data_IF_007023108297
#
_entry.id   IF_007023108297
#
_cell.length_a   1.000
_cell.length_b   1.000
_cell.length_c   1.000
_cell.angle_alpha   90.00
_cell.angle_beta   90.00
_cell.angle_gamma   90.00
#
_symmetry.space_group_name_H-M   'P 1'
#
loop_
_entity.id
_entity.type
_entity.pdbx_description
1 polymer ?
#
# COMPACT_ATOMS: atom_id res chain seq x y z
N UNK A 1 39.06 -41.62 62.59
CA UNK A 1 40.00 -42.21 61.71
C UNK A 1 40.36 -40.97 60.70
N UNK A 2 41.63 -40.66 60.28
CA UNK A 2 41.88 -39.95 59.09
C UNK A 2 41.76 -40.99 58.13
N UNK A 3 41.46 -40.68 57.09
CA UNK A 3 41.84 -41.66 56.01
C UNK A 3 42.77 -40.95 54.55
N UNK A 4 44.29 -41.72 54.93
CA UNK A 4 44.87 -39.99 54.54
C UNK A 4 44.60 -40.75 52.47
N UNK A 5 44.18 -41.65 52.39
CA UNK A 5 44.33 -41.86 50.78
C UNK A 5 43.06 -41.20 49.92
N UNK A 6 42.08 -40.97 50.92
CA UNK A 6 40.70 -40.09 50.17
C UNK A 6 40.77 -38.91 50.79
N UNK A 7 41.43 -37.99 50.39
CA UNK A 7 40.59 -36.76 51.25
C UNK A 7 39.86 -36.10 51.00
N UNK A 8 38.59 -36.29 52.17
CA UNK A 8 37.24 -36.03 51.53
C UNK A 8 36.65 -34.42 51.69
N UNK A 9 37.73 -33.88 52.19
CA UNK A 9 37.71 -32.48 52.53
C UNK A 9 38.22 -31.92 50.95
N UNK A 10 39.29 -32.26 50.50
CA UNK A 10 39.94 -31.95 49.87
C UNK A 10 38.26 -31.76 48.28
N UNK A 11 38.03 -33.44 48.34
CA UNK A 11 37.18 -33.46 47.38
C UNK A 11 35.54 -32.61 47.58
N UNK A 12 34.97 -32.33 48.86
CA UNK A 12 34.33 -31.29 48.79
C UNK A 12 34.94 -29.78 48.65
N UNK A 13 35.74 -29.35 48.76
CA UNK A 13 35.88 -28.16 48.34
C UNK A 13 36.01 -28.35 46.68
N UNK A 14 36.57 -29.25 46.39
CA UNK A 14 36.68 -29.25 44.18
C UNK A 14 35.08 -28.91 44.09
N UNK A 15 34.42 -30.02 44.44
CA UNK A 15 32.84 -29.93 44.15
C UNK A 15 32.56 -28.54 44.57
N UNK A 16 32.50 -27.82 45.05
CA UNK A 16 32.29 -26.58 45.75
C UNK A 16 32.77 -25.36 44.64
N UNK A 17 34.02 -25.24 44.54
CA UNK A 17 35.05 -25.03 43.49
C UNK A 17 33.83 -24.94 41.78
N UNK A 18 33.87 -26.20 41.93
CA UNK A 18 33.17 -26.73 40.41
C UNK A 18 32.02 -26.06 40.21
N UNK A 19 31.05 -26.05 41.24
CA UNK A 19 29.80 -25.37 41.26
C UNK A 19 29.88 -23.63 41.01
N UNK A 20 30.88 -23.02 42.03
CA UNK A 20 30.73 -22.01 41.88
C UNK A 20 31.47 -20.94 40.26
N UNK A 21 32.18 -21.93 39.52
CA UNK A 21 33.08 -21.93 38.63
C UNK A 21 31.90 -21.60 37.29
N UNK A 22 30.43 -23.07 37.17
CA UNK A 22 29.43 -22.70 36.84
C UNK A 22 29.16 -21.55 36.98
N UNK A 23 28.44 -21.37 38.15
CA UNK A 23 27.52 -19.97 38.30
C UNK A 23 28.24 -18.73 37.75
N UNK A 24 29.50 -18.90 38.12
CA UNK A 24 30.20 -17.21 37.06
C UNK A 24 30.30 -17.27 35.89
N UNK A 25 30.43 -18.88 35.16
CA UNK A 25 30.30 -18.86 33.76
C UNK A 25 28.90 -18.29 33.16
N UNK A 26 27.84 -18.81 33.65
CA UNK A 26 26.85 -18.81 33.94
C UNK A 26 26.54 -16.85 33.74
N UNK A 27 26.90 -16.21 35.05
CA UNK A 27 26.83 -14.80 35.05
C UNK A 27 27.53 -13.74 34.17
N UNK A 28 28.80 -14.44 33.75
CA UNK A 28 29.84 -13.79 32.50
C UNK A 28 28.75 -13.65 31.05
N UNK A 29 28.48 -15.30 30.94
CA UNK A 29 27.55 -14.77 29.75
C UNK A 29 26.06 -14.44 29.98
N UNK A 30 25.56 -13.83 30.84
CA UNK A 30 24.21 -13.21 30.87
C UNK A 30 24.81 -11.66 30.53
N UNK A 31 26.04 -11.24 31.28
CA UNK A 31 26.88 -10.31 31.15
C UNK A 31 27.11 -9.56 29.92
N UNK A 32 27.82 -10.72 29.08
CA UNK A 32 28.18 -10.53 27.57
C UNK A 32 27.12 -10.58 26.78
N UNK A 33 26.11 -11.25 26.86
CA UNK A 33 24.52 -11.00 25.83
C UNK A 33 23.53 -10.02 26.71
N UNK A 34 23.66 -9.73 27.74
CA UNK A 34 22.72 -8.11 28.71
C UNK A 34 21.48 -9.03 28.30
N UNK A 35 21.18 -10.26 28.62
CA UNK A 35 20.13 -11.15 28.34
C UNK A 35 20.25 -12.53 29.46
N UNK A 36 19.01 -12.18 30.37
CA UNK A 36 18.50 -13.62 31.60
C UNK A 36 18.41 -14.47 31.26
N UNK A 37 17.95 -15.40 29.87
CA UNK A 37 17.66 -16.18 29.52
C UNK A 37 18.52 -16.39 28.21
N UNK A 38 19.52 -17.29 28.53
CA UNK A 38 20.50 -17.26 26.83
C UNK A 38 20.13 -19.01 26.37
N UNK A 39 19.90 -19.90 27.08
CA UNK A 39 19.62 -21.54 26.68
C UNK A 39 18.47 -21.86 27.14
N UNK A 40 17.63 -22.53 26.49
CA UNK A 40 16.45 -23.51 26.95
C UNK A 40 16.50 -24.48 28.62
N UNK A 41 18.13 -24.42 28.52
CA UNK A 41 18.07 -24.98 30.13
C UNK A 41 17.85 -24.08 31.19
N UNK A 42 18.16 -22.69 30.88
CA UNK A 42 18.07 -21.54 31.94
C UNK A 42 16.04 -21.78 32.17
N UNK A 43 14.98 -21.36 30.85
CA UNK A 43 14.01 -21.14 31.13
C UNK A 43 13.26 -21.82 29.76
N UNK A 44 12.72 -22.79 29.54
CA UNK A 44 12.42 -22.94 28.52
C UNK A 44 10.98 -22.54 28.20
N UNK A 45 10.57 -22.26 28.64
CA UNK A 45 9.18 -21.55 28.66
C UNK A 45 9.45 -19.87 28.53
N UNK A 46 10.06 -19.19 28.97
CA UNK A 46 10.88 -17.89 28.83
C UNK A 46 11.25 -17.82 27.65
N UNK A 47 12.32 -18.76 26.96
CA UNK A 47 12.65 -18.18 25.65
C UNK A 47 12.27 -18.73 24.58
N UNK A 48 10.76 -20.09 24.65
CA UNK A 48 9.76 -19.75 24.15
C UNK A 48 8.66 -19.16 23.60
N UNK A 49 8.42 -17.86 24.90
CA UNK A 49 7.62 -16.99 24.94
C UNK A 49 8.34 -15.80 23.92
N UNK A 50 9.53 -15.61 24.67
CA UNK A 50 10.68 -14.72 24.03
C UNK A 50 10.69 -14.72 22.22
N UNK A 51 10.96 -15.97 22.09
CA UNK A 51 10.87 -16.71 20.77
C UNK A 51 9.53 -16.37 19.56
N UNK A 52 8.98 -16.39 20.27
CA UNK A 52 7.75 -16.13 19.49
C UNK A 52 7.28 -14.55 19.88
N UNK A 53 7.71 -14.28 20.74
CA UNK A 53 7.30 -12.28 20.79
C UNK A 53 8.41 -11.97 19.49
N UNK A 54 9.63 -12.39 19.14
CA UNK A 54 10.27 -11.99 18.51
C UNK A 54 10.36 -12.18 16.59
N UNK A 55 9.63 -13.67 16.51
CA UNK A 55 8.83 -13.27 15.25
C UNK A 55 7.75 -12.63 15.33
N UNK A 56 6.87 -12.55 16.15
CA UNK A 56 5.82 -11.28 16.25
C UNK A 56 6.32 -9.78 15.61
N UNK A 57 7.69 -9.15 16.12
CA UNK A 57 8.21 -8.21 15.62
C UNK A 57 9.01 -8.36 14.92
N UNK A 58 9.49 -9.13 14.41
CA UNK A 58 10.00 -9.24 12.87
C UNK A 58 8.58 -9.30 11.75
N UNK A 59 7.51 -9.88 12.31
CA UNK A 59 6.81 -10.10 11.50
C UNK A 59 5.95 -8.65 11.05
N UNK A 60 6.10 -8.11 12.14
CA UNK A 60 5.50 -6.09 12.31
C UNK A 60 6.57 -5.22 11.72
N UNK A 61 7.70 -5.19 11.77
CA UNK A 61 8.70 -5.21 10.78
C UNK A 61 8.82 -4.80 9.44
N UNK A 62 8.38 -6.01 8.93
CA UNK A 62 7.85 -6.77 7.75
C UNK A 62 6.71 -6.03 7.35
N UNK A 63 5.32 -6.09 7.85
CA UNK A 63 4.23 -4.90 7.96
C UNK A 63 4.34 -3.84 7.32
N UNK A 64 5.11 -3.16 8.43
CA UNK A 64 5.75 -1.87 8.13
C UNK A 64 6.36 -1.77 6.85
N UNK A 65 6.87 -2.35 6.30
CA UNK A 65 7.86 -1.81 5.13
C UNK A 65 6.84 -2.29 3.91
N UNK A 66 5.74 -3.20 3.90
CA UNK A 66 4.70 -3.79 3.08
C UNK A 66 3.50 -2.44 3.16
N UNK A 67 3.42 -1.74 4.04
CA UNK A 67 2.31 -0.95 4.13
C UNK A 67 3.02 0.71 3.52
N UNK A 68 4.31 0.67 3.75
CA UNK A 68 5.14 1.89 2.91
C UNK A 68 5.34 1.75 1.52
N UNK A 69 5.15 0.40 1.24
CA UNK A 69 5.39 -0.03 -0.13
C UNK A 69 3.71 0.66 -0.75
N UNK A 70 2.98 0.08 -0.07
CA UNK A 70 1.29 0.42 -0.54
C UNK A 70 1.20 2.37 -0.25
N UNK A 71 1.69 2.89 0.65
CA UNK A 71 1.69 4.57 0.50
C UNK A 71 2.28 4.89 -0.61
N UNK A 72 3.69 4.52 -1.20
CA UNK A 72 4.30 4.70 -2.27
C UNK A 72 3.34 4.52 -3.78
N UNK A 73 2.74 3.45 -3.83
CA UNK A 73 1.93 3.32 -4.99
C UNK A 73 0.86 4.28 -5.01
N UNK A 74 -0.06 4.11 -3.56
CA UNK A 74 -1.23 5.20 -3.73
C UNK A 74 -0.62 6.27 -4.10
N UNK A 75 0.34 7.10 -3.60
CA UNK A 75 1.35 8.55 -3.65
C UNK A 75 1.28 8.50 -5.52
N UNK A 76 1.55 7.32 -6.04
CA UNK A 76 1.84 7.39 -7.52
C UNK A 76 0.89 7.48 -7.82
N UNK A 77 -0.30 6.82 -7.50
CA UNK A 77 -1.41 7.02 -8.47
C UNK A 77 -2.32 8.23 -8.09
N UNK A 78 -2.19 8.73 -6.81
CA UNK A 78 -2.43 10.53 -6.61
C UNK A 78 -2.07 11.56 -7.45
N UNK A 79 -0.74 11.62 -7.92
CA UNK A 79 -0.25 11.71 -8.61
C UNK A 79 -0.71 11.83 -10.22
N UNK A 80 -0.97 10.76 -10.52
CA UNK A 80 -1.50 10.90 -11.80
C UNK A 80 -2.94 10.76 -11.71
N UNK A 81 -3.70 11.01 -10.68
CA UNK A 81 -5.17 11.31 -10.71
C UNK A 81 -5.43 12.90 -10.28
N UNK A 82 -4.04 14.08 -10.03
CA UNK A 82 -4.18 15.34 -9.96
C UNK A 82 -4.25 15.55 -11.60
N UNK A 83 -3.33 15.08 -12.38
CA UNK A 83 -3.52 15.53 -13.98
C UNK A 83 -4.59 14.92 -14.38
N UNK A 84 -5.48 13.68 -14.23
CA UNK A 84 -6.60 13.42 -14.76
C UNK A 84 -7.79 14.56 -14.58
N UNK A 85 -7.79 15.38 -13.17
CA UNK A 85 -8.56 15.93 -12.38
C UNK A 85 -8.22 17.35 -13.09
N UNK A 86 -6.92 18.16 -13.56
CA UNK A 86 -6.72 19.11 -13.92
C UNK A 86 -7.28 18.91 -15.67
N UNK A 87 -7.40 17.89 -16.13
CA UNK A 87 -8.05 17.87 -17.91
C UNK A 87 -9.31 17.87 -17.43
N UNK A 88 -9.93 17.02 -16.90
CA UNK A 88 -11.11 16.68 -16.72
C UNK A 88 -11.93 18.41 -16.15
N UNK A 89 -11.31 18.93 -15.40
CA UNK A 89 -11.87 20.70 -15.44
C UNK A 89 -11.83 21.22 -16.82
N UNK A 90 -10.88 21.31 -17.42
CA UNK A 90 -10.46 21.69 -18.78
C UNK A 90 -11.73 21.64 -19.67
N UNK A 91 -11.77 20.29 -19.79
CA UNK A 91 -12.71 19.34 -20.63
C UNK A 91 -13.83 19.84 -19.87
N UNK A 92 -14.19 20.26 -18.73
CA UNK A 92 -15.87 20.81 -18.13
C UNK A 92 -16.17 22.45 -19.35
N UNK A 93 -14.62 22.81 -18.96
CA UNK A 93 -14.63 24.28 -19.70
C UNK A 93 -14.99 24.30 -20.85
N UNK A 94 -14.24 23.77 -21.67
CA UNK A 94 -14.93 23.39 -23.00
C UNK A 94 -16.38 22.74 -23.66
N UNK A 95 -16.60 21.76 -22.67
CA UNK A 95 -18.36 21.98 -22.88
C UNK A 95 -18.90 23.25 -22.51
N UNK A 96 -18.74 23.71 -21.10
CA UNK A 96 -19.23 25.29 -21.18
C UNK A 96 -19.30 25.77 -22.36
N UNK A 97 -18.24 25.88 -22.81
CA UNK A 97 -18.02 27.09 -23.85
C UNK A 97 -18.59 26.95 -25.03
N UNK A 98 -18.42 25.52 -25.49
CA UNK A 98 -18.81 24.47 -26.69
C UNK A 98 -20.82 25.07 -26.50
N UNK A 99 -21.81 25.08 -25.05
CA UNK A 99 -22.66 25.03 -25.04
C UNK A 99 -23.05 26.40 -25.05
N UNK A 100 -22.26 27.32 -25.30
CA UNK A 100 -23.02 29.17 -25.58
C UNK A 100 -23.65 29.04 -26.81
N UNK A 101 -24.63 29.57 -26.87
CA UNK A 101 -25.36 30.28 -28.08
C UNK A 101 -24.52 30.90 -29.38
N UNK A 102 -23.38 31.74 -28.90
CA UNK A 102 -23.15 32.17 -29.59
C UNK A 102 -21.30 32.06 -30.56
N UNK A 103 -21.09 30.41 -29.98
CA UNK A 103 -20.23 29.46 -30.71
C UNK A 103 -20.73 29.00 -32.12
N UNK A 104 -19.84 29.20 -33.02
CA UNK A 104 -19.94 28.96 -34.44
C UNK A 104 -19.97 27.16 -34.21
N UNK A 105 -20.41 26.78 -35.33
CA UNK A 105 -20.26 25.00 -35.71
C UNK A 105 -19.00 24.93 -35.83
N UNK A 106 -18.33 25.53 -36.69
CA UNK A 106 -16.68 25.40 -37.16
C UNK A 106 -15.81 25.51 -35.77
N UNK A 107 -16.46 26.61 -34.67
CA UNK A 107 -15.52 26.50 -33.35
C UNK A 107 -15.71 25.03 -32.61
N UNK A 108 -16.87 24.63 -32.40
CA UNK A 108 -17.76 23.56 -31.72
C UNK A 108 -16.88 22.66 -32.29
N UNK A 109 -16.52 22.32 -33.38
CA UNK A 109 -15.73 21.63 -34.24
C UNK A 109 -14.33 21.38 -33.53
N UNK A 110 -13.50 22.57 -33.42
CA UNK A 110 -12.15 22.95 -32.75
C UNK A 110 -12.18 22.57 -31.50
N UNK A 111 -13.06 23.10 -30.54
CA UNK A 111 -12.99 22.56 -29.18
C UNK A 111 -13.76 21.17 -29.06
N UNK A 112 -13.88 20.69 -29.99
CA UNK A 112 -14.50 18.77 -30.01
C UNK A 112 -13.05 18.10 -30.10
N UNK A 113 -12.51 18.62 -31.22
CA UNK A 113 -11.08 18.39 -31.06
C UNK A 113 -9.87 18.32 -30.18
N UNK A 114 -10.14 19.66 -29.11
CA UNK A 114 -9.04 19.65 -28.07
C UNK A 114 -9.91 18.50 -27.20
N UNK A 115 -11.12 18.39 -26.81
CA UNK A 115 -12.02 17.67 -26.01
C UNK A 115 -11.34 16.40 -26.48
N UNK A 116 -11.54 15.87 -27.26
CA UNK A 116 -10.63 14.30 -28.13
C UNK A 116 -9.12 13.76 -27.64
N UNK A 117 -8.76 15.34 -27.71
CA UNK A 117 -7.31 14.93 -27.49
C UNK A 117 -6.91 14.68 -25.53
N UNK A 118 -7.57 16.00 -25.14
CA UNK A 118 -7.49 15.53 -23.83
C UNK A 118 -8.00 13.99 -23.39
N UNK A 119 -8.94 13.65 -24.09
CA UNK A 119 -9.41 12.03 -23.75
C UNK A 119 -8.72 11.02 -24.05
N UNK A 120 -7.66 11.03 -24.93
CA UNK A 120 -6.94 10.56 -25.34
C UNK A 120 -5.71 10.81 -24.50
N UNK A 121 -5.51 11.77 -24.16
CA UNK A 121 -4.47 12.24 -23.26
C UNK A 121 -4.61 11.31 -21.52
N UNK A 122 -6.04 11.32 -21.24
CA UNK A 122 -6.30 10.60 -20.32
C UNK A 122 -6.32 9.48 -20.37
N UNK A 123 -6.44 8.75 -21.22
CA UNK A 123 -6.36 6.99 -21.82
C UNK A 123 -4.62 6.43 -21.41
N UNK A 124 -3.89 7.65 -22.28
CA UNK A 124 -2.20 7.63 -22.14
C UNK A 124 -2.28 7.46 -20.80
N UNK A 125 -2.35 8.23 -19.88
CA UNK A 125 -1.94 8.25 -17.91
C UNK A 125 -2.18 7.30 -18.04
N UNK A 126 -3.32 6.73 -17.79
CA UNK A 126 -4.07 5.89 -17.25
C UNK A 126 -2.71 4.52 -18.00
N UNK A 127 -2.74 3.97 -18.83
CA UNK A 127 -1.62 3.20 -19.42
C UNK A 127 -0.50 3.21 -19.15
N UNK A 128 0.14 4.11 -19.55
CA UNK A 128 1.08 4.54 -18.63
C UNK A 128 2.26 4.62 -17.22
N UNK A 129 0.93 4.82 -16.42
CA UNK A 129 1.26 4.92 -14.59
C UNK A 129 1.24 3.65 -14.33
N UNK A 130 2.07 3.29 -14.02
CA UNK A 130 3.04 1.99 -13.55
C UNK A 130 3.72 1.95 -11.76
N UNK A 131 3.50 1.04 -11.44
CA UNK A 131 3.87 0.48 -9.99
C UNK A 131 5.10 -0.73 -10.30
N UNK A 132 6.21 -0.89 -10.74
CA UNK A 132 6.98 -2.29 -10.60
C UNK A 132 7.13 -3.02 -11.62
N UNK A 133 6.48 -2.40 -12.38
CA UNK A 133 6.13 -2.60 -14.10
C UNK A 133 4.70 -3.33 -14.38
N UNK A 134 3.88 -2.96 -12.99
CA UNK A 134 2.07 -3.08 -13.32
C UNK A 134 1.71 -2.31 -13.56
N UNK A 135 0.56 -2.01 -14.42
CA UNK A 135 -0.53 -1.04 -14.53
C UNK A 135 -1.42 -1.21 -13.30
N UNK A 136 -1.61 0.24 -13.17
CA UNK A 136 -2.52 0.34 -11.72
C UNK A 136 -3.56 1.04 -12.13
N UNK A 137 -3.83 1.31 -13.40
CA UNK A 137 -4.71 2.73 -13.56
C UNK A 137 -6.13 1.98 -14.55
N UNK A 138 -5.73 1.39 -15.32
CA UNK A 138 -6.44 0.47 -16.39
C UNK A 138 -7.22 -0.70 -16.30
N UNK A 139 -6.81 -1.79 -15.15
CA UNK A 139 -7.47 -3.02 -15.58
C UNK A 139 -7.35 -3.91 -16.08
N UNK A 140 -6.30 -3.93 -17.18
CA UNK A 140 -6.01 -4.70 -18.12
C UNK A 140 -5.35 -6.02 -17.70
N UNK A 141 -4.70 -6.32 -16.77
CA UNK A 141 -3.87 -7.27 -16.29
C UNK A 141 -4.53 -7.87 -15.37
N UNK A 142 -4.90 -7.51 -14.83
CA UNK A 142 -6.30 -8.40 -13.41
C UNK A 142 -7.19 -7.52 -13.43
N UNK A 143 -8.73 -8.34 -13.65
CA UNK A 143 -10.32 -7.52 -13.72
C UNK A 143 -10.45 -7.29 -11.89
N UNK A 144 -9.31 -6.81 -10.71
CA UNK A 144 -9.83 -6.25 -9.89
C UNK A 144 -9.22 -5.10 -9.32
N UNK A 145 -7.92 -4.84 -9.81
CA UNK A 145 -6.71 -4.16 -9.47
C UNK A 145 -6.64 -3.46 -8.13
N UNK A 146 -6.64 -5.03 -7.40
CA UNK A 146 -7.22 -4.98 -5.86
C UNK A 146 -5.63 -5.64 -5.68
N UNK A 147 -4.81 -4.74 -4.68
CA UNK A 147 -3.53 -4.94 -4.01
C UNK A 147 -3.96 -5.03 -2.41
N UNK A 148 -3.50 -6.64 -2.26
CA UNK A 148 -3.41 -6.83 -0.54
C UNK A 148 -2.57 -6.84 -0.06
N UNK A 149 -2.18 -5.85 1.08
CA UNK A 149 -1.37 -5.40 1.69
C UNK A 149 -1.51 -6.57 2.84
N UNK A 150 -0.43 -7.38 3.23
CA UNK A 150 0.08 -7.74 4.76
C UNK A 150 0.85 -7.24 5.19
N UNK A 151 -0.11 -6.59 6.78
CA UNK A 151 0.40 -5.70 7.57
C UNK A 151 0.70 -6.15 9.00
N UNK A 152 -0.06 -7.14 9.54
CA UNK A 152 0.01 -8.01 10.78
C UNK A 152 1.41 -8.79 10.27
N UNK A 153 1.42 -9.32 11.42
CA UNK A 153 2.59 -10.48 12.10
C UNK A 153 1.65 -11.98 11.89
N UNK A 154 0.05 -12.08 12.02
CA UNK A 154 -0.39 -13.06 11.66
C UNK A 154 -1.11 -13.07 10.28
N UNK A 155 -1.25 -14.42 9.92
CA UNK A 155 -2.01 -14.74 8.69
C UNK A 155 -3.16 -13.63 8.20
N UNK A 156 -4.02 -13.17 7.12
CA UNK A 156 -4.93 -12.63 6.86
C UNK A 156 -5.19 -10.87 7.34
N UNK A 157 -4.09 -10.37 8.13
CA UNK A 157 -3.88 -9.18 7.99
C UNK A 157 -3.60 -8.23 7.31
N UNK A 158 -4.51 -8.33 6.44
CA UNK A 158 -4.48 -7.48 4.94
C UNK A 158 -4.97 -6.16 5.09
N UNK A 159 -4.58 -5.23 4.50
CA UNK A 159 -5.72 -3.49 4.02
C UNK A 159 -5.72 -4.62 2.43
N UNK A 160 -6.68 -4.05 2.04
CA UNK A 160 -6.98 -3.67 0.70
C UNK A 160 -6.96 -2.61 -0.18
N UNK A 161 -6.18 -2.23 -1.00
CA UNK A 161 -5.90 -1.10 -1.94
C UNK A 161 -6.68 -1.61 -3.30
N UNK A 162 -7.99 -0.86 -3.91
CA UNK A 162 -8.65 -0.79 -5.15
C UNK A 162 -8.68 0.18 -5.84
N UNK A 163 -7.75 0.15 -6.75
CA UNK A 163 -8.11 1.11 -7.90
C UNK A 163 -9.20 1.02 -8.80
N UNK A 164 -9.88 2.45 -9.29
CA UNK A 164 -10.84 2.12 -10.45
C UNK A 164 -9.76 2.12 -11.43
N UNK A 165 -11.03 1.80 -12.80
CA UNK A 165 -10.61 2.00 -13.86
C UNK A 165 -10.68 3.34 -14.87
N UNK A 166 -9.60 4.02 -15.17
CA UNK A 166 -9.80 5.07 -16.24
C UNK A 166 -10.32 5.08 -17.48
N UNK A 167 -9.81 3.45 -17.99
CA UNK A 167 -9.92 2.92 -19.19
C UNK A 167 -11.44 2.47 -19.67
N UNK A 168 -12.18 1.76 -18.79
CA UNK A 168 -13.31 1.32 -18.91
C UNK A 168 -14.38 2.06 -19.70
N UNK A 169 -14.81 1.47 -20.56
CA UNK A 169 -15.83 1.87 -21.37
C UNK A 169 -17.76 1.39 -21.58
N UNK A 170 -17.43 0.34 -20.31
CA UNK A 170 -18.41 -0.41 -19.86
C UNK A 170 -19.12 0.14 -19.43
N UNK A 171 -18.94 0.70 -18.04
CA UNK A 171 -19.87 1.26 -16.85
C UNK A 171 -19.07 2.15 -16.14
N UNK A 172 -19.76 3.21 -15.54
CA UNK A 172 -19.13 3.95 -14.60
C UNK A 172 -19.05 5.63 -15.50
N UNK A 173 -19.26 6.80 -14.40
CA UNK A 173 -18.06 8.02 -14.98
C UNK A 173 -18.04 8.19 -15.99
N UNK A 174 -16.52 7.39 -16.26
CA UNK A 174 -15.24 7.66 -17.75
C UNK A 174 -15.76 6.65 -18.70
N UNK A 175 -17.01 6.04 -18.70
CA UNK A 175 -17.67 5.29 -19.46
C UNK A 175 -18.46 6.32 -20.40
N UNK A 176 -19.10 6.99 -19.46
CA UNK A 176 -20.99 7.76 -20.20
C UNK A 176 -19.46 9.20 -20.29
N UNK A 177 -18.38 9.69 -19.73
CA UNK A 177 -17.40 10.45 -20.36
C UNK A 177 -17.57 10.22 -21.95
N UNK A 178 -16.69 9.17 -21.41
CA UNK A 178 -16.29 8.34 -23.06
C UNK A 178 -17.61 8.95 -23.99
N UNK A 179 -19.15 7.93 -24.26
CA UNK A 179 -19.62 8.03 -24.88
C UNK A 179 -20.35 9.62 -25.05
N UNK A 180 -20.32 10.67 -24.44
CA UNK A 180 -20.48 11.78 -24.49
C UNK A 180 -19.94 12.24 -25.54
N UNK A 181 -18.54 12.30 -25.79
CA UNK A 181 -17.92 12.48 -27.01
C UNK A 181 -18.55 12.67 -28.12
N UNK A 182 -19.43 11.33 -28.55
CA UNK A 182 -20.35 11.50 -29.78
C UNK A 182 -21.67 12.07 -30.08
N UNK A 183 -21.94 12.65 -28.71
CA UNK A 183 -23.33 13.51 -29.09
C UNK A 183 -22.98 14.64 -28.26
N UNK A 184 -21.99 15.93 -29.49
CA UNK A 184 -22.62 17.23 -28.23
C UNK A 184 -23.96 17.77 -29.31
N UNK A 185 -24.89 17.48 -29.14
CA UNK A 185 -26.22 18.38 -28.83
C UNK A 185 -26.93 18.93 -28.54
N UNK A 186 -27.39 19.65 -27.93
CA UNK A 186 -27.34 21.28 -27.27
C UNK A 186 -28.73 20.20 -25.82
N UNK A 187 -28.82 19.21 -25.59
CA UNK A 187 -30.10 18.54 -24.99
C UNK A 187 -29.23 17.69 -24.21
N UNK A 188 -28.04 17.65 -24.65
CA UNK A 188 -26.91 16.54 -24.01
C UNK A 188 -25.80 17.25 -23.41
N UNK A 189 -25.77 18.57 -23.52
CA UNK A 189 -24.62 18.89 -23.02
C UNK A 189 -24.71 19.53 -21.16
N UNK A 190 -26.07 19.79 -20.88
CA UNK A 190 -26.35 19.67 -19.33
C UNK A 190 -25.50 18.18 -18.87
N UNK A 191 -26.20 16.75 -19.77
CA UNK A 191 -25.70 15.45 -19.21
C UNK A 191 -24.22 16.10 -19.04
N UNK A 192 -23.78 16.14 -20.06
CA UNK A 192 -22.09 16.19 -20.05
C UNK A 192 -21.72 17.30 -18.93
N UNK A 193 -22.20 18.48 -18.26
CA UNK A 193 -21.59 19.37 -17.13
C UNK A 193 -22.18 18.49 -15.52
N UNK A 194 -23.38 17.82 -15.75
CA UNK A 194 -23.83 17.35 -14.31
C UNK A 194 -22.87 16.01 -14.33
N UNK A 195 -21.84 15.10 -15.10
CA UNK A 195 -21.78 14.17 -15.19
C UNK A 195 -19.71 14.59 -14.91
N UNK A 196 -19.40 15.39 -15.65
CA UNK A 196 -17.87 15.89 -15.20
C UNK A 196 -17.74 16.96 -13.95
N UNK A 197 -19.22 17.22 -13.66
CA UNK A 197 -19.46 17.92 -11.74
C UNK A 197 -19.33 16.30 -10.68
N UNK A 198 -19.85 15.42 -11.26
CA UNK A 198 -20.28 13.87 -10.50
C UNK A 198 -18.38 13.54 -10.37
N UNK A 199 -18.00 13.38 -11.78
CA UNK A 199 -16.34 12.97 -11.49
C UNK A 199 -15.26 13.89 -11.01
N UNK A 200 -15.60 15.20 -10.87
CA UNK A 200 -14.68 15.78 -10.17
C UNK A 200 -14.69 15.25 -8.30
N UNK A 201 -15.90 15.11 -8.50
CA UNK A 201 -16.76 14.93 -6.97
C UNK A 201 -16.29 13.33 -6.34
N UNK A 202 -16.01 12.40 -7.00
CA UNK A 202 -15.80 10.90 -6.95
C UNK A 202 -14.29 11.07 -6.89
N UNK A 203 -13.51 12.31 -7.55
CA UNK A 203 -12.25 11.93 -7.46
C UNK A 203 -12.04 12.94 -6.67
N UNK A 204 -12.09 13.83 -5.92
CA UNK A 204 -12.23 14.63 -4.37
C UNK A 204 -12.37 13.96 -3.50
N UNK A 205 -13.13 12.39 -3.39
CA UNK A 205 -13.51 11.60 -1.76
C UNK A 205 -12.38 10.79 -1.09
N UNK A 206 -12.02 11.21 -0.55
CA UNK A 206 -11.37 10.93 0.72
C UNK A 206 -11.38 9.76 0.66
N UNK A 207 -10.81 8.65 0.41
CA UNK A 207 -11.03 6.75 0.76
C UNK A 207 -11.48 6.86 1.90
N UNK A 208 -12.08 5.61 2.21
CA UNK A 208 -12.88 5.65 3.56
C UNK A 208 -11.69 5.18 4.36
N UNK A 209 -11.17 5.66 6.15
CA UNK A 209 -10.07 5.07 6.72
C UNK A 209 -10.11 3.46 6.81
#
# INVERSE_FOLDING_TARGET
>A
MAVVNTNANASIAQNALARNERAMNTAMERLSTGQRINSASDDAAGLAIGSRMTSQIRGLETGIRNANDAISMINTADGALIEVTNMLQRMRELALQASNGTTTSDDRSYLSAEYANLLSEIDRIAENTQWNGMNILNHTTDASSQFAYQVGANGGQTIQVQFGDLTDTASGVFAEIKASHNAIAATTTASAITQGTSAVVVSTRPLPP
#
